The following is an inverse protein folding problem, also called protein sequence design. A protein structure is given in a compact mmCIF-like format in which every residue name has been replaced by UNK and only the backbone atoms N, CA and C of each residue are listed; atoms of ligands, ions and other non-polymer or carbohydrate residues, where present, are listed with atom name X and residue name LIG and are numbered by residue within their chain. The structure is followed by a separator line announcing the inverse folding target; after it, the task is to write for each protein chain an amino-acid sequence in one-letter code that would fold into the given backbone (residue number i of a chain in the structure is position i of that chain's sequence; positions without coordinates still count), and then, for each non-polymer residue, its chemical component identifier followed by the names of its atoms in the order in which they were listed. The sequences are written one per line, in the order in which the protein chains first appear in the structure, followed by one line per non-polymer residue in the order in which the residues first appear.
data_IF_787200821908
#
_entry.id   IF_787200821908
#
_cell.length_a   1.000
_cell.length_b   1.000
_cell.length_c   1.000
_cell.angle_alpha   90.00
_cell.angle_beta   90.00
_cell.angle_gamma   90.00
#
_symmetry.space_group_name_H-M   'P 1'
#
loop_
_entity.id
_entity.type
_entity.pdbx_description
1 polymer ?
#
# COMPACT_ATOMS: atom_id res chain seq x y z
N UNK A 1 -0.92 41.42 -68.03
CA UNK A 1 -2.46 41.27 -68.56
C UNK A 1 -3.32 40.54 -67.87
N UNK A 2 -4.85 41.23 -67.59
CA UNK A 2 -5.70 40.99 -66.51
C UNK A 2 -7.22 40.40 -67.41
N UNK A 3 -7.73 39.56 -67.37
CA UNK A 3 -8.61 39.91 -67.62
C UNK A 3 -9.72 40.21 -65.98
N UNK A 4 -10.87 40.83 -66.03
CA UNK A 4 -11.98 41.09 -65.17
C UNK A 4 -13.05 40.16 -65.68
N UNK A 5 -13.82 39.12 -64.42
CA UNK A 5 -14.77 38.35 -65.00
C UNK A 5 -15.58 39.36 -63.88
N UNK A 6 -17.06 39.39 -64.19
CA UNK A 6 -18.27 40.05 -63.76
C UNK A 6 -18.76 39.43 -62.85
N UNK A 7 -19.19 40.11 -61.65
CA UNK A 7 -20.25 39.49 -60.57
C UNK A 7 -21.50 39.85 -60.71
N UNK A 8 -22.42 38.33 -60.93
CA UNK A 8 -24.12 38.21 -61.39
C UNK A 8 -24.42 38.85 -59.32
N UNK A 9 -24.93 39.75 -59.23
CA UNK A 9 -25.88 39.99 -58.15
C UNK A 9 -27.23 38.90 -58.09
N UNK A 10 -27.53 37.84 -57.56
CA UNK A 10 -28.53 37.57 -57.48
C UNK A 10 -29.67 37.75 -56.34
N UNK A 11 -30.61 38.81 -56.29
CA UNK A 11 -31.14 39.33 -55.11
C UNK A 11 -32.35 38.17 -54.56
N UNK A 12 -32.09 37.57 -53.84
CA UNK A 12 -33.14 36.53 -53.18
C UNK A 12 -33.85 37.24 -52.28
N UNK A 13 -35.42 37.51 -52.56
CA UNK A 13 -36.25 37.81 -51.62
C UNK A 13 -36.10 37.41 -49.69
N UNK A 14 -35.92 37.76 -48.89
CA UNK A 14 -36.15 37.55 -47.91
C UNK A 14 -37.70 37.19 -47.17
N UNK A 15 -38.32 36.30 -46.67
CA UNK A 15 -39.12 35.72 -45.72
C UNK A 15 -39.11 36.07 -44.55
N UNK A 16 -39.52 37.41 -44.18
CA UNK A 16 -39.25 37.67 -42.62
C UNK A 16 -40.23 36.35 -41.63
N UNK A 17 -40.26 35.13 -41.77
CA UNK A 17 -41.34 34.38 -40.28
C UNK A 17 -40.90 35.20 -39.14
N UNK A 18 -42.16 35.39 -38.09
CA UNK A 18 -41.28 35.65 -36.96
C UNK A 18 -40.76 34.24 -36.05
N UNK A 19 -39.29 34.71 -35.76
CA UNK A 19 -38.19 33.97 -34.63
C UNK A 19 -38.98 33.98 -33.28
N UNK A 20 -40.08 33.23 -32.94
CA UNK A 20 -40.53 32.90 -31.52
C UNK A 20 -38.87 32.69 -31.05
N UNK A 21 -38.55 33.28 -30.13
CA UNK A 21 -37.48 33.68 -28.67
C UNK A 21 -37.95 31.86 -28.39
N UNK A 22 -36.83 30.84 -28.22
CA UNK A 22 -37.23 29.91 -27.25
C UNK A 22 -36.01 30.39 -26.07
N UNK A 23 -37.02 30.67 -25.35
CA UNK A 23 -36.71 31.10 -24.03
C UNK A 23 -35.34 29.81 -23.49
N UNK A 24 -34.13 29.94 -23.41
CA UNK A 24 -33.25 29.23 -22.79
C UNK A 24 -33.08 29.23 -21.19
N UNK A 25 -34.32 28.48 -21.27
CA UNK A 25 -34.91 27.70 -19.49
C UNK A 25 -32.80 27.55 -19.18
N UNK A 26 -32.49 28.45 -18.64
CA UNK A 26 -31.00 28.49 -17.64
C UNK A 26 -31.18 26.53 -16.62
N UNK A 27 -30.46 25.86 -17.93
CA UNK A 27 -29.92 24.42 -17.42
C UNK A 27 -29.00 24.65 -16.15
N UNK A 28 -28.54 25.51 -15.46
CA UNK A 28 -28.07 25.46 -14.37
C UNK A 28 -28.42 24.76 -13.13
N UNK A 29 -29.83 24.36 -13.10
CA UNK A 29 -30.18 23.33 -11.95
C UNK A 29 -30.27 22.21 -11.82
N UNK A 30 -29.09 21.18 -12.40
CA UNK A 30 -28.96 20.06 -12.34
C UNK A 30 -28.03 19.73 -11.96
N UNK A 31 -27.75 18.87 -10.65
CA UNK A 31 -26.60 18.49 -10.35
C UNK A 31 -26.36 19.77 -9.01
N UNK A 32 -26.69 20.30 -8.04
CA UNK A 32 -26.38 20.03 -6.43
C UNK A 32 -26.47 19.07 -5.58
N UNK A 33 -25.09 18.27 -6.26
CA UNK A 33 -25.60 17.05 -4.85
C UNK A 33 -25.89 17.64 -3.89
N UNK A 34 -26.95 17.54 -3.22
CA UNK A 34 -27.10 17.46 -1.92
C UNK A 34 -26.35 17.55 -0.72
N UNK A 35 -25.42 18.35 -0.33
CA UNK A 35 -24.48 18.01 0.68
C UNK A 35 -24.83 17.38 1.78
N UNK A 36 -24.87 15.93 2.30
CA UNK A 36 -25.46 15.20 3.62
C UNK A 36 -24.63 15.73 4.83
N UNK A 37 -23.68 15.64 4.40
CA UNK A 37 -22.65 15.71 5.84
C UNK A 37 -21.36 16.79 5.63
N UNK A 38 -21.80 17.81 5.84
CA UNK A 38 -20.39 18.96 6.23
C UNK A 38 -19.16 18.89 7.20
N UNK A 39 -18.52 18.78 6.48
CA UNK A 39 -17.04 18.28 7.56
C UNK A 39 -16.38 19.66 7.77
N UNK A 40 -15.98 20.47 8.92
CA UNK A 40 -15.19 21.24 9.28
C UNK A 40 -13.57 21.27 8.22
N UNK A 41 -13.25 19.91 7.68
CA UNK A 41 -12.10 20.04 7.13
C UNK A 41 -12.15 18.45 6.04
N UNK A 42 -11.86 18.82 5.09
CA UNK A 42 -11.56 17.20 4.57
C UNK A 42 -10.67 16.81 4.29
N UNK A 43 -9.19 17.57 4.07
CA UNK A 43 -7.64 17.31 4.38
C UNK A 43 -7.27 18.00 5.59
N UNK A 44 -6.53 16.57 6.00
CA UNK A 44 -5.06 17.91 6.94
C UNK A 44 -4.07 17.55 6.67
N UNK A 45 -2.91 17.94 6.67
CA UNK A 45 -1.67 18.30 6.55
C UNK A 45 -1.29 17.92 8.41
N UNK A 46 -0.29 16.71 8.34
CA UNK A 46 -0.63 16.16 9.33
C UNK A 46 1.50 16.61 9.75
N UNK A 47 2.09 17.22 9.10
CA UNK A 47 2.89 17.70 8.94
C UNK A 47 4.19 16.36 8.96
N UNK A 48 5.38 16.59 9.06
CA UNK A 48 6.81 15.92 9.49
C UNK A 48 6.31 15.22 10.66
N UNK A 49 6.54 13.75 10.33
CA UNK A 49 6.43 12.60 11.35
C UNK A 49 8.24 11.68 11.45
N UNK A 50 8.34 11.12 12.18
CA UNK A 50 9.23 10.44 12.07
C UNK A 50 8.62 8.60 12.24
N UNK A 51 9.34 7.69 11.95
CA UNK A 51 9.16 6.38 11.81
C UNK A 51 9.07 5.77 13.28
N UNK A 52 9.59 6.24 14.33
CA UNK A 52 9.74 6.27 15.84
C UNK A 52 8.55 7.30 16.75
N UNK A 53 8.00 7.78 16.09
CA UNK A 53 6.79 8.68 16.73
C UNK A 53 5.64 7.58 17.23
N UNK A 54 5.09 7.98 18.19
CA UNK A 54 3.78 7.01 18.78
C UNK A 54 2.77 6.88 17.62
N UNK A 55 1.80 6.56 17.52
CA UNK A 55 0.66 6.53 16.72
C UNK A 55 -0.10 7.88 16.91
N UNK A 56 -0.42 8.39 16.17
CA UNK A 56 -1.08 9.92 16.14
C UNK A 56 -2.54 10.76 15.87
N UNK A 57 -3.61 10.50 16.29
CA UNK A 57 -4.77 10.63 16.14
C UNK A 57 -5.36 12.18 16.14
N UNK A 58 -5.62 12.11 14.70
CA UNK A 58 -6.81 13.47 14.03
C UNK A 58 -7.99 13.02 14.05
N UNK A 59 -8.78 14.62 14.45
CA UNK A 59 -10.05 14.24 14.18
C UNK A 59 -10.15 15.61 13.26
N UNK A 60 -11.64 15.15 12.73
CA UNK A 60 -12.48 15.23 11.84
C UNK A 60 -14.26 15.37 12.34
N UNK A 61 -14.62 17.23 12.40
CA UNK A 61 -15.82 17.20 12.99
C UNK A 61 -16.87 17.08 11.84
N UNK A 62 -18.04 16.49 11.48
CA UNK A 62 -18.81 16.41 10.04
C UNK A 62 -20.06 17.01 10.97
N UNK A 63 -21.55 17.54 10.49
CA UNK A 63 -22.78 18.10 11.04
C UNK A 63 -23.25 17.34 9.87
N UNK A 64 -24.41 16.62 10.06
CA UNK A 64 -25.64 16.52 9.60
C UNK A 64 -26.15 17.54 9.13
N UNK A 65 -25.97 18.14 7.41
CA UNK A 65 -27.17 19.36 7.37
C UNK A 65 -28.26 18.74 5.99
N UNK A 66 -28.50 17.68 6.18
CA UNK A 66 -29.72 17.01 5.47
C UNK A 66 -30.59 17.15 6.24
N UNK A 67 -32.00 18.05 5.87
CA UNK A 67 -33.38 17.59 6.24
C UNK A 67 -33.71 16.25 7.27
N UNK A 68 -32.61 15.39 7.03
CA UNK A 68 -33.06 13.58 7.16
C UNK A 68 -32.19 12.80 8.52
N UNK A 69 -32.57 11.88 9.22
CA UNK A 69 -31.47 11.11 9.81
C UNK A 69 -31.02 10.47 9.06
N UNK A 70 -29.91 10.25 8.98
CA UNK A 70 -28.19 9.58 8.38
C UNK A 70 -28.11 8.78 9.14
N UNK A 71 -27.90 7.33 8.51
CA UNK A 71 -27.13 5.97 9.39
C UNK A 71 -25.77 5.77 8.68
N UNK A 72 -24.80 6.59 9.91
CA UNK A 72 -22.94 5.83 9.33
C UNK A 72 -23.07 4.75 9.52
N UNK A 73 -22.43 3.78 8.08
CA UNK A 73 -22.72 2.77 8.28
C UNK A 73 -20.91 1.93 8.02
N UNK A 74 -20.60 2.92 8.23
CA UNK A 74 -18.82 2.17 7.69
C UNK A 74 -17.90 3.60 7.43
N UNK A 75 -16.27 3.16 7.78
CA UNK A 75 -15.52 3.93 7.45
C UNK A 75 -14.47 3.40 7.10
N UNK A 76 -13.81 3.56 5.99
CA UNK A 76 -12.66 2.17 4.93
C UNK A 76 -11.82 3.33 4.99
N UNK A 77 -10.29 3.08 5.51
CA UNK A 77 -9.26 3.36 4.85
C UNK A 77 -8.43 2.74 4.12
N UNK A 78 -7.23 3.61 3.63
CA UNK A 78 -7.02 2.64 2.11
C UNK A 78 -5.86 2.31 2.23
N UNK A 79 -5.03 2.63 3.51
CA UNK A 79 -4.06 1.37 4.34
C UNK A 79 -4.15 1.12 5.45
N UNK A 80 -3.42 -0.02 5.76
CA UNK A 80 -3.35 -0.69 7.45
C UNK A 80 -2.72 0.46 8.11
N UNK A 81 -2.06 1.50 7.60
CA UNK A 81 -1.00 2.20 8.58
C UNK A 81 -1.88 3.54 9.23
N UNK A 82 -3.04 3.43 8.90
CA UNK A 82 -4.85 4.26 9.58
C UNK A 82 -5.65 3.56 9.69
N UNK A 83 -6.42 3.71 11.04
CA UNK A 83 -7.10 3.25 11.53
C UNK A 83 -8.32 4.19 12.00
N UNK A 84 -9.37 3.83 11.84
CA UNK A 84 -10.79 4.50 11.96
C UNK A 84 -11.65 4.54 12.84
N UNK A 85 -11.69 5.57 14.26
CA UNK A 85 -12.56 5.87 15.23
C UNK A 85 -13.57 6.03 15.13
N UNK A 86 -14.70 6.00 15.17
CA UNK A 86 -16.07 6.74 15.09
C UNK A 86 -17.01 5.92 15.27
N UNK A 87 -18.45 6.77 16.25
CA UNK A 87 -19.50 6.48 16.38
C UNK A 87 -20.43 5.75 15.41
N UNK A 88 -20.41 4.67 14.92
CA UNK A 88 -21.46 4.53 14.18
C UNK A 88 -23.44 4.25 14.26
N UNK A 89 -24.15 4.29 13.70
CA UNK A 89 -25.26 4.65 13.79
C UNK A 89 -26.16 6.08 13.14
N UNK A 90 -27.15 6.31 14.20
CA UNK A 90 -28.00 7.49 13.18
C UNK A 90 -27.19 8.81 14.14
N UNK A 91 -27.75 9.57 12.88
CA UNK A 91 -27.17 10.69 13.15
C UNK A 91 -28.24 12.00 12.51
N UNK A 92 -28.61 12.54 13.40
CA UNK A 92 -29.78 13.44 13.25
C UNK A 92 -29.88 14.54 12.85
N UNK A 93 -30.73 15.46 11.82
CA UNK A 93 -30.50 16.51 11.85
C UNK A 93 -29.52 17.93 11.92
N UNK A 94 -28.78 18.19 12.11
CA UNK A 94 -28.12 19.36 12.84
C UNK A 94 -27.13 18.95 13.82
N UNK A 95 -26.99 17.43 14.09
CA UNK A 95 -26.35 17.13 14.95
C UNK A 95 -24.46 16.82 14.64
N UNK A 96 -23.73 16.92 15.57
CA UNK A 96 -22.66 16.46 15.10
C UNK A 96 -21.51 15.47 15.30
N UNK A 97 -21.30 14.84 14.41
CA UNK A 97 -19.79 13.80 15.18
C UNK A 97 -18.44 14.14 14.63
N UNK A 98 -17.74 12.96 15.34
CA UNK A 98 -16.13 12.89 15.31
C UNK A 98 -15.99 11.56 14.93
N UNK A 99 -14.88 11.77 13.90
CA UNK A 99 -14.43 10.88 12.89
C UNK A 99 -13.08 10.92 13.58
N UNK A 100 -12.56 10.22 13.95
CA UNK A 100 -10.92 9.99 14.47
C UNK A 100 -10.16 8.87 13.75
N UNK A 101 -8.83 9.83 13.06
CA UNK A 101 -8.37 8.98 12.75
C UNK A 101 -6.77 8.78 13.21
N UNK A 102 -6.41 7.77 13.24
CA UNK A 102 -4.84 7.42 13.85
C UNK A 102 -4.35 7.05 13.18
N UNK A 103 -2.91 7.47 12.71
CA UNK A 103 -2.42 7.46 11.51
C UNK A 103 -0.39 6.58 12.42
N UNK A 104 -0.11 5.78 12.20
CA UNK A 104 0.77 4.63 12.69
C UNK A 104 1.74 5.15 11.89
N UNK A 105 3.14 5.81 12.01
CA UNK A 105 4.30 6.23 11.12
C UNK A 105 5.25 4.78 10.90
N UNK A 106 5.25 4.19 12.21
CA UNK A 106 6.06 3.10 11.92
C UNK A 106 6.14 2.23 10.99
N UNK A 107 7.15 1.69 9.78
CA UNK A 107 7.20 1.13 8.90
C UNK A 107 6.97 1.35 7.74
N UNK A 108 6.43 2.61 8.06
CA UNK A 108 6.20 4.06 6.43
C UNK A 108 6.63 5.02 6.16
N UNK A 109 8.00 5.01 6.20
CA UNK A 109 8.69 6.23 5.56
C UNK A 109 8.12 6.52 4.71
N UNK A 110 8.21 8.04 3.86
CA UNK A 110 7.74 8.08 2.80
C UNK A 110 7.11 9.67 3.43
N UNK A 111 5.89 10.02 1.70
CA UNK A 111 4.72 10.62 1.77
C UNK A 111 3.19 10.26 2.15
N UNK A 112 3.00 10.43 3.15
CA UNK A 112 1.47 10.73 3.61
C UNK A 112 0.41 10.83 2.63
N UNK A 113 -0.29 9.92 2.42
CA UNK A 113 -1.28 10.36 1.45
C UNK A 113 -2.16 9.40 1.62
N UNK A 114 -3.22 8.95 2.72
CA UNK A 114 -4.29 8.50 3.37
C UNK A 114 -5.18 8.19 3.08
N UNK A 115 -6.37 8.01 3.08
CA UNK A 115 -7.78 8.35 2.65
C UNK A 115 -8.62 7.66 3.62
N UNK A 116 -10.00 7.80 4.21
CA UNK A 116 -11.05 7.27 4.94
C UNK A 116 -11.91 7.96 4.17
N UNK A 117 -12.53 6.48 3.53
CA UNK A 117 -14.13 6.51 2.90
C UNK A 117 -15.48 6.94 3.97
N UNK A 118 -16.10 7.34 3.84
CA UNK A 118 -17.68 7.56 4.87
C UNK A 118 -18.67 7.26 3.82
N UNK A 119 -19.14 6.61 4.54
CA UNK A 119 -20.50 5.13 3.62
C UNK A 119 -21.84 5.04 4.58
N UNK A 120 -22.77 5.70 4.42
CA UNK A 120 -24.34 5.60 5.03
C UNK A 120 -24.78 4.71 4.34
N UNK A 121 -26.28 4.19 5.19
CA UNK A 121 -27.25 3.43 4.55
C UNK A 121 -27.43 3.44 3.44
N UNK A 122 -27.76 4.83 3.12
CA UNK A 122 -28.43 5.28 1.91
C UNK A 122 -27.36 5.45 0.26
N UNK A 123 -26.25 4.93 0.66
CA UNK A 123 -25.39 4.95 -0.03
C UNK A 123 -24.28 3.89 0.23
N UNK A 124 -24.49 2.45 0.09
CA UNK A 124 -23.73 1.37 0.41
C UNK A 124 -22.22 1.14 -0.02
N UNK A 125 -22.27 1.40 -2.03
CA UNK A 125 -21.74 1.47 -2.49
C UNK A 125 -20.64 2.56 -3.34
N UNK A 126 -21.28 3.76 -2.78
CA UNK A 126 -20.68 4.79 -2.93
C UNK A 126 -20.52 5.46 -2.06
N UNK A 127 -18.51 6.59 -1.58
CA UNK A 127 -18.86 7.10 -0.28
C UNK A 127 -19.55 8.43 0.09
N UNK A 128 -19.62 8.82 0.32
CA UNK A 128 -20.60 10.25 0.54
C UNK A 128 -19.51 11.23 1.09
N UNK A 129 -18.41 10.70 1.69
CA UNK A 129 -17.68 12.16 1.99
C UNK A 129 -15.92 11.42 2.28
N UNK A 130 -14.87 11.88 1.68
CA UNK A 130 -13.28 11.55 1.78
C UNK A 130 -13.03 12.17 2.44
N UNK A 131 -12.14 11.73 3.76
CA UNK A 131 -11.30 12.40 4.33
C UNK A 131 -9.59 11.93 4.29
N UNK A 132 -8.62 13.09 3.81
CA UNK A 132 -7.26 12.92 3.61
C UNK A 132 -6.62 13.17 4.17
N UNK A 133 -5.40 12.47 5.14
CA UNK A 133 -4.18 12.86 5.60
C UNK A 133 -3.21 13.05 4.96
N UNK A 134 -2.67 14.31 4.76
CA UNK A 134 -0.84 14.91 4.27
C UNK A 134 -0.23 14.88 4.78
N UNK A 135 1.41 14.41 4.25
CA UNK A 135 2.42 14.96 5.04
C UNK A 135 3.26 13.97 4.91
N UNK A 136 4.67 13.74 5.42
CA UNK A 136 5.76 12.78 5.23
C UNK A 136 6.43 12.29 6.46
N UNK A 137 7.11 10.98 6.60
CA UNK A 137 7.60 10.22 7.64
C UNK A 137 9.19 10.49 6.92
N UNK A 138 9.64 10.84 8.60
CA UNK A 138 11.25 10.52 7.99
C UNK A 138 11.43 8.85 8.68
N UNK A 139 12.51 8.69 8.30
CA UNK A 139 13.48 7.26 8.26
C UNK A 139 13.41 7.56 10.06
N UNK A 140 13.18 6.54 10.96
CA UNK A 140 13.60 5.92 12.09
C UNK A 140 15.13 6.30 12.29
N UNK A 141 15.12 6.67 13.78
CA UNK A 141 17.08 6.53 13.86
C UNK A 141 17.72 4.87 14.01
N UNK A 142 17.16 3.70 14.24
CA UNK A 142 17.27 2.84 13.55
C UNK A 142 16.73 2.20 12.23
N UNK A 143 17.96 2.19 11.64
CA UNK A 143 17.92 1.83 10.36
C UNK A 143 17.80 0.55 10.02
N UNK A 144 17.47 -0.82 11.26
CA UNK A 144 17.55 -1.70 10.79
C UNK A 144 16.04 -2.13 11.72
N UNK A 145 15.38 -1.27 12.39
CA UNK A 145 13.79 -1.41 12.53
C UNK A 145 13.75 -2.74 11.50
N UNK A 146 13.34 -2.41 10.22
CA UNK A 146 12.46 -2.90 8.86
C UNK A 146 12.83 -4.62 8.97
N UNK A 147 13.95 -4.99 9.66
CA UNK A 147 14.98 -6.35 9.68
C UNK A 147 14.48 -6.70 11.30
N UNK A 148 12.90 -7.77 11.21
CA UNK A 148 12.43 -8.27 12.51
C UNK A 148 13.74 -9.05 13.01
N UNK A 149 14.61 -9.65 12.61
CA UNK A 149 15.42 -10.71 12.55
C UNK A 149 16.77 -10.47 12.82
N UNK A 150 17.35 -11.21 13.97
CA UNK A 150 18.74 -10.72 13.77
C UNK A 150 19.41 -11.72 14.18
N UNK A 151 20.88 -11.85 13.23
CA UNK A 151 21.54 -13.15 13.84
C UNK A 151 22.94 -12.30 13.74
N UNK A 152 23.37 -12.42 15.02
CA UNK A 152 24.51 -11.49 15.24
C UNK A 152 24.59 -9.76 14.33
N UNK A 153 25.69 -9.81 13.59
CA UNK A 153 24.87 -8.69 12.89
C UNK A 153 24.55 -8.52 11.31
N UNK A 154 24.22 -9.97 11.32
CA UNK A 154 23.12 -9.90 9.92
C UNK A 154 21.50 -9.42 10.56
N UNK A 155 21.32 -9.38 9.68
CA UNK A 155 19.91 -9.07 9.87
C UNK A 155 18.86 -9.04 8.51
N UNK A 156 17.58 -9.62 8.64
CA UNK A 156 16.79 -10.43 7.54
C UNK A 156 15.09 -10.07 7.88
N UNK A 157 14.64 -10.14 6.74
CA UNK A 157 13.17 -9.27 6.46
C UNK A 157 12.40 -10.81 7.17
N UNK A 158 12.63 -11.71 7.12
CA UNK A 158 12.55 -12.76 7.47
C UNK A 158 13.01 -14.49 7.79
N UNK A 159 12.64 -14.87 8.34
CA UNK A 159 13.70 -16.15 9.53
C UNK A 159 13.00 -17.70 8.48
N UNK A 160 12.29 -17.26 7.57
CA UNK A 160 12.00 -18.60 6.69
C UNK A 160 11.68 -18.08 5.15
N UNK A 161 11.93 -19.27 4.41
CA UNK A 161 11.59 -19.16 2.98
C UNK A 161 10.39 -20.53 2.63
N UNK A 162 9.69 -19.89 1.45
CA UNK A 162 8.88 -21.28 1.32
C UNK A 162 8.95 -21.07 0.08
N UNK A 163 9.23 -22.10 -0.74
CA UNK A 163 9.01 -22.48 -2.39
C UNK A 163 7.88 -22.93 -2.39
N UNK A 164 6.94 -22.61 -3.20
CA UNK A 164 5.65 -23.21 -3.08
C UNK A 164 5.97 -23.88 -4.94
N UNK A 165 4.78 -24.96 -5.16
CA UNK A 165 4.98 -25.39 -6.49
C UNK A 165 6.08 -26.09 -6.99
N UNK A 166 6.68 -26.97 -6.50
CA UNK A 166 8.46 -27.17 -6.85
C UNK A 166 7.55 -28.43 -7.64
N UNK A 167 7.83 -28.16 -9.16
CA UNK A 167 7.54 -29.43 -10.18
C UNK A 167 9.02 -30.11 -10.38
N UNK A 168 8.93 -31.51 -10.30
CA UNK A 168 10.16 -32.11 -10.92
C UNK A 168 11.15 -31.69 -12.05
N UNK A 169 12.23 -31.93 -11.70
CA UNK A 169 13.24 -31.83 -12.55
C UNK A 169 13.49 -29.82 -12.53
N UNK A 170 12.70 -29.13 -12.13
CA UNK A 170 13.27 -27.89 -12.15
C UNK A 170 14.04 -27.24 -10.53
N UNK A 171 14.51 -26.23 -10.73
CA UNK A 171 15.46 -25.40 -9.96
C UNK A 171 15.18 -23.91 -9.44
N UNK A 172 14.07 -24.26 -8.97
CA UNK A 172 13.54 -22.92 -8.13
C UNK A 172 14.51 -22.06 -7.24
N UNK A 173 14.53 -20.71 -7.54
CA UNK A 173 15.20 -20.24 -6.04
C UNK A 173 13.79 -19.20 -5.89
N UNK A 174 14.49 -18.72 -4.43
CA UNK A 174 13.74 -18.44 -3.40
C UNK A 174 14.56 -16.96 -2.48
N UNK A 175 14.10 -15.97 -2.23
CA UNK A 175 15.52 -14.84 -1.92
C UNK A 175 14.59 -14.69 -0.45
N UNK A 176 15.60 -13.63 0.17
CA UNK A 176 15.34 -13.04 1.40
C UNK A 176 16.36 -11.78 1.88
N UNK A 177 15.61 -10.92 1.98
CA UNK A 177 16.58 -9.33 1.64
C UNK A 177 17.17 -9.22 3.18
N UNK A 178 18.13 -9.41 3.05
CA UNK A 178 18.89 -9.03 4.30
C UNK A 178 20.16 -8.07 4.50
N UNK A 179 20.42 -7.41 5.39
CA UNK A 179 21.42 -6.40 5.70
C UNK A 179 22.50 -6.42 6.94
N UNK A 180 23.74 -5.92 6.31
CA UNK A 180 24.49 -5.55 7.80
C UNK A 180 24.90 -4.69 8.61
N UNK A 181 24.70 -4.47 9.96
CA UNK A 181 24.33 -3.61 10.37
C UNK A 181 25.67 -3.55 11.41
N UNK A 182 26.67 -4.28 10.70
CA UNK A 182 28.01 -4.05 11.90
C UNK A 182 28.39 -3.42 11.14
N UNK A 183 30.08 -3.04 11.84
CA UNK A 183 31.01 -2.28 11.04
C UNK A 183 32.34 -3.18 10.14
N UNK A 184 32.30 -4.20 9.92
CA UNK A 184 33.11 -5.18 9.08
C UNK A 184 31.97 -5.95 8.18
N UNK A 185 32.72 -5.85 6.62
CA UNK A 185 31.77 -7.13 5.97
C UNK A 185 31.72 -8.42 6.27
N UNK A 186 30.66 -8.88 5.56
CA UNK A 186 29.92 -10.05 5.92
C UNK A 186 30.11 -11.21 4.54
N UNK A 187 30.93 -12.58 4.85
CA UNK A 187 30.84 -13.38 4.18
C UNK A 187 29.97 -14.81 4.95
N UNK A 188 29.15 -14.52 3.60
CA UNK A 188 28.48 -15.84 4.69
C UNK A 188 27.90 -17.25 3.90
N UNK A 189 27.76 -18.40 4.61
CA UNK A 189 27.84 -19.56 4.13
C UNK A 189 26.60 -20.54 4.65
N UNK A 190 26.66 -21.37 4.25
CA UNK A 190 25.49 -22.35 5.29
C UNK A 190 25.98 -23.54 5.30
N UNK A 191 25.62 -23.76 6.60
CA UNK A 191 25.86 -25.89 6.85
C UNK A 191 24.13 -26.00 7.03
N UNK A 192 24.62 -27.24 7.14
CA UNK A 192 23.44 -28.38 7.07
C UNK A 192 22.56 -28.43 5.96
N UNK A 193 22.94 -28.27 4.81
CA UNK A 193 22.65 -27.42 3.36
C UNK A 193 22.43 -29.33 3.12
N UNK A 194 21.22 -29.95 2.81
CA UNK A 194 21.17 -30.99 2.07
C UNK A 194 21.53 -30.96 0.64
N UNK A 195 21.59 -31.89 -0.14
CA UNK A 195 22.48 -32.02 -1.42
C UNK A 195 21.69 -31.48 -2.77
N UNK A 196 20.26 -31.41 -1.99
CA UNK A 196 19.37 -31.28 -3.40
C UNK A 196 19.66 -29.58 -3.04
N UNK A 197 19.90 -28.76 -1.49
CA UNK A 197 20.00 -27.20 -2.10
C UNK A 197 21.07 -26.68 -2.09
N UNK A 198 20.93 -25.38 -2.76
CA UNK A 198 22.16 -24.59 -2.85
C UNK A 198 22.25 -23.21 -1.84
N UNK A 199 23.26 -22.53 -1.56
CA UNK A 199 23.07 -21.24 -0.86
C UNK A 199 23.86 -20.25 -1.96
N UNK A 200 23.61 -18.87 -1.75
CA UNK A 200 24.29 -17.93 -1.65
C UNK A 200 23.87 -16.62 -1.57
N UNK A 201 25.02 -15.59 -1.41
CA UNK A 201 24.25 -14.60 -1.13
C UNK A 201 24.16 -13.17 -2.61
N UNK A 202 23.96 -12.43 -2.48
CA UNK A 202 23.91 -11.62 -3.77
C UNK A 202 24.18 -10.10 -3.40
N UNK A 203 24.81 -8.91 -3.25
CA UNK A 203 25.92 -9.57 -3.34
C UNK A 203 27.42 -10.63 -2.44
N UNK A 204 28.24 -11.34 -3.02
CA UNK A 204 28.95 -12.17 -2.45
C UNK A 204 29.61 -11.44 -0.57
N UNK A 205 29.84 -10.16 -0.91
CA UNK A 205 30.36 -9.99 0.10
C UNK A 205 29.26 -8.66 0.79
N UNK A 206 28.90 -8.77 1.70
CA UNK A 206 27.94 -7.46 2.33
C UNK A 206 28.43 -6.91 3.30
N UNK A 207 29.00 -5.87 2.47
CA UNK A 207 29.36 -4.57 3.38
C UNK A 207 28.37 -3.86 4.33
N UNK A 208 29.21 -3.19 5.15
CA UNK A 208 29.10 -2.56 6.54
C UNK A 208 27.92 -1.73 5.79
N UNK A 209 26.74 -1.49 6.66
CA UNK A 209 25.41 -0.60 6.17
C UNK A 209 24.92 -0.91 4.93
N UNK A 210 24.95 -2.07 4.25
CA UNK A 210 24.78 -2.24 2.77
C UNK A 210 23.62 -3.28 3.42
N UNK A 211 22.38 -3.67 2.12
CA UNK A 211 21.50 -4.76 2.15
C UNK A 211 22.19 -5.99 1.17
N UNK A 212 21.42 -6.86 0.80
CA UNK A 212 21.68 -7.99 0.01
C UNK A 212 20.71 -9.00 0.08
N UNK A 213 20.83 -10.00 -1.12
CA UNK A 213 20.13 -10.91 -1.01
C UNK A 213 20.74 -12.67 -0.21
N UNK A 214 19.40 -13.07 0.49
CA UNK A 214 20.11 -14.51 0.02
C UNK A 214 19.65 -15.49 -0.18
N UNK A 215 20.07 -16.13 -1.13
CA UNK A 215 19.08 -16.77 -2.34
C UNK A 215 19.48 -18.12 -1.81
N UNK A 216 18.33 -19.25 -2.13
CA UNK A 216 18.23 -20.09 -1.99
C UNK A 216 17.79 -21.29 -2.63
N UNK A 217 18.26 -22.51 -3.55
CA UNK A 217 18.06 -22.81 -4.69
C UNK A 217 17.72 -24.15 -4.58
N UNK A 218 16.57 -24.56 -5.07
CA UNK A 218 16.24 -26.12 -4.76
C UNK A 218 16.43 -26.98 -6.05
N UNK A 219 16.99 -28.05 -6.24
CA UNK A 219 17.19 -29.08 -7.16
C UNK A 219 16.08 -30.09 -7.15
N UNK A 220 15.39 -29.88 -7.49
CA UNK A 220 14.25 -31.25 -7.57
C UNK A 220 14.35 -32.46 -8.06
N UNK A 221 15.25 -32.62 -8.85
CA UNK A 221 15.78 -33.80 -9.36
C UNK A 221 16.35 -34.49 -8.30
N UNK A 222 17.34 -33.67 -7.05
CA UNK A 222 17.86 -34.14 -6.21
C UNK A 222 17.19 -34.72 -5.12
N UNK A 223 16.38 -34.54 -4.93
CA UNK A 223 15.20 -34.59 -3.95
C UNK A 223 14.91 -36.00 -3.82
N UNK A 224 15.21 -36.61 -2.64
CA UNK A 224 15.05 -37.96 -2.40
C UNK A 224 13.79 -38.37 -2.57
N UNK A 225 13.04 -39.65 -3.32
CA UNK A 225 11.29 -39.71 -3.14
C UNK A 225 10.58 -40.29 -2.24
N UNK A 226 11.52 -41.04 -1.08
CA UNK A 226 11.00 -41.14 -0.23
C UNK A 226 10.44 -39.82 1.26
N UNK A 227 10.70 -38.34 0.09
CA UNK A 227 10.60 -37.30 0.88
C UNK A 227 8.70 -36.89 0.60
N UNK A 228 8.27 -36.71 1.83
CA UNK A 228 6.74 -36.15 1.81
C UNK A 228 6.51 -34.66 0.78
N UNK A 229 5.12 -34.39 0.05
CA UNK A 229 5.17 -33.59 -0.97
C UNK A 229 5.38 -32.22 -0.32
N UNK A 230 5.77 -31.92 1.14
CA UNK A 230 5.60 -30.84 1.86
C UNK A 230 7.13 -30.98 2.85
N UNK A 231 7.83 -31.10 2.90
CA UNK A 231 8.23 -30.51 4.30
C UNK A 231 9.92 -29.63 4.50
N UNK A 232 9.44 -29.60 5.55
CA UNK A 232 11.12 -28.32 5.97
C UNK A 232 12.19 -28.58 6.63
N UNK A 233 13.11 -28.27 6.27
CA UNK A 233 14.06 -28.37 6.57
C UNK A 233 15.38 -26.86 6.77
N UNK A 234 15.93 -26.92 8.38
CA UNK A 234 17.06 -26.08 9.01
C UNK A 234 18.17 -26.40 8.04
N UNK A 235 18.75 -24.58 7.53
CA UNK A 235 19.77 -24.54 6.78
C UNK A 235 20.49 -23.21 8.13
N UNK A 236 21.43 -23.71 8.48
CA UNK A 236 22.53 -22.43 9.39
C UNK A 236 23.25 -21.36 8.91
N UNK A 237 23.05 -20.38 9.01
CA UNK A 237 23.87 -19.50 8.72
C UNK A 237 25.35 -19.38 9.15
N UNK A 238 26.38 -19.36 8.39
CA UNK A 238 27.63 -19.41 8.86
C UNK A 238 28.50 -18.06 8.46
N UNK A 239 29.44 -17.45 9.57
CA UNK A 239 29.70 -16.07 9.24
C UNK A 239 29.23 -15.42 9.92
N UNK A 240 28.36 -15.67 10.93
CA UNK A 240 27.99 -14.63 11.75
C UNK A 240 27.95 -15.03 13.19
N UNK A 241 28.17 -13.83 14.37
CA UNK A 241 28.18 -14.52 15.77
C UNK A 241 26.78 -15.71 16.33
N UNK A 242 26.89 -15.94 17.38
CA UNK A 242 25.60 -16.66 17.47
C UNK A 242 25.43 -17.93 17.78
N UNK A 243 24.45 -18.65 18.72
CA UNK A 243 24.31 -19.99 18.75
C UNK A 243 23.82 -20.50 17.20
N UNK A 244 24.02 -21.42 17.01
CA UNK A 244 22.92 -22.05 15.54
C UNK A 244 21.64 -22.04 15.64
N UNK A 245 20.96 -22.15 17.01
CA UNK A 245 19.64 -21.83 17.01
C UNK A 245 19.51 -20.62 17.09
N UNK A 246 19.73 -19.64 16.71
CA UNK A 246 19.50 -18.44 17.08
C UNK A 246 20.10 -17.53 15.22
N UNK A 247 20.84 -18.60 14.64
CA UNK A 247 21.20 -18.24 12.94
C UNK A 247 20.53 -19.04 12.23
N UNK A 248 19.37 -19.81 12.54
CA UNK A 248 18.60 -20.63 11.76
C UNK A 248 17.88 -20.66 10.55
N UNK A 249 17.52 -20.17 9.74
CA UNK A 249 16.57 -19.83 8.19
C UNK A 249 15.76 -21.36 8.03
N UNK A 250 14.49 -21.21 8.31
CA UNK A 250 13.94 -22.09 8.17
C UNK A 250 13.41 -22.21 6.64
N UNK A 251 13.44 -23.22 5.80
CA UNK A 251 13.29 -23.71 4.61
C UNK A 251 11.81 -24.69 4.44
N UNK A 252 10.83 -24.10 3.59
CA UNK A 252 9.88 -25.20 3.48
C UNK A 252 9.74 -25.56 2.22
N UNK A 253 9.24 -26.57 1.91
CA UNK A 253 9.48 -27.14 -0.02
C UNK A 253 7.99 -27.20 -0.04
N UNK A 254 7.14 -26.71 -0.52
CA UNK A 254 5.79 -27.69 -1.39
C UNK A 254 6.06 -28.01 -2.50
N UNK A 255 5.98 -29.46 -2.76
CA UNK A 255 6.06 -30.17 -4.33
C UNK A 255 4.92 -30.23 -4.65
N UNK A 256 4.86 -29.94 -5.99
CA UNK A 256 3.38 -30.28 -7.20
C UNK A 256 4.13 -31.64 -7.90
N UNK A 257 3.40 -32.74 -7.87
CA UNK A 257 3.46 -33.90 -8.61
C UNK A 257 3.16 -33.55 -10.82
#
# INVERSE_FOLDING_TARGET
MKPIIWIRLFICCAVVGPFRAVETRNVRSVLQEEEILRFDRTVLDVGTLTEDDAPQTYRFTCTNVSGKTVKLTCVKTTCGCTAADVRMGEILPGETRVIALTYTPKNHPGTIDTNAFIYLASSDSLPVARLTLRGNVLPGADEWARYPYAMGKLRLKQNRMEFREVADGKRPSERVLCGNSGDQPLRLSASRLPAFAAFRTEPEVITPGSEADIVVTIDASLIPADKDSSFTFPLVIEGVEGQPSERTLNIKVNRIK
#
